data_IF_287622252719
#
_entry.id   IF_287622252719
#
_cell.length_a   1.000
_cell.length_b   1.000
_cell.length_c   1.000
_cell.angle_alpha   90.00
_cell.angle_beta   90.00
_cell.angle_gamma   90.00
#
_symmetry.space_group_name_H-M   'P 1'
#
loop_
_entity.id
_entity.type
_entity.pdbx_description
1 polymer ?
#
# COMPACT_ATOMS: atom_id res chain seq x y z
N UNK A 1 -31.81 -16.01 -6.75
CA UNK A 1 -31.15 -15.90 -7.63
C UNK A 1 -30.60 -14.57 -6.76
N UNK A 2 -29.72 -14.54 -5.97
CA UNK A 2 -29.34 -13.36 -5.29
C UNK A 2 -28.80 -12.59 -6.17
N UNK A 3 -29.15 -11.36 -6.13
CA UNK A 3 -28.80 -10.07 -7.06
C UNK A 3 -27.42 -9.91 -6.40
N UNK A 4 -26.27 -10.16 -7.02
CA UNK A 4 -25.03 -9.55 -7.15
C UNK A 4 -24.97 -7.85 -6.67
N UNK A 5 -24.63 -7.99 -5.75
CA UNK A 5 -24.69 -6.21 -5.46
C UNK A 5 -23.84 -5.38 -6.53
N UNK A 6 -24.39 -4.25 -6.62
CA UNK A 6 -23.16 -3.53 -7.86
C UNK A 6 -21.76 -2.90 -6.38
N UNK A 7 -20.59 -2.55 -7.18
CA UNK A 7 -19.56 -2.25 -6.26
C UNK A 7 -19.54 -0.79 -5.83
N UNK A 8 -20.43 -0.10 -6.50
CA UNK A 8 -20.84 1.16 -5.89
C UNK A 8 -21.67 1.19 -4.60
N UNK A 9 -22.78 -0.08 -4.94
CA UNK A 9 -23.79 -0.72 -3.57
C UNK A 9 -22.98 -0.95 -2.03
N UNK A 10 -21.81 -1.94 -2.30
CA UNK A 10 -21.24 -2.37 -1.26
C UNK A 10 -19.90 -1.43 -0.61
N UNK A 11 -19.71 -0.29 -2.04
CA UNK A 11 -18.74 0.50 -1.06
C UNK A 11 -19.46 1.31 -0.17
N UNK A 12 -21.06 2.11 -0.38
CA UNK A 12 -21.70 2.92 0.50
C UNK A 12 -22.21 2.34 1.68
N UNK A 13 -22.51 1.02 1.59
CA UNK A 13 -22.47 0.30 2.83
C UNK A 13 -21.11 0.05 3.63
N UNK A 14 -20.29 -0.24 3.05
CA UNK A 14 -18.57 -0.14 3.71
C UNK A 14 -18.24 1.63 4.51
N UNK A 15 -19.05 2.58 3.20
CA UNK A 15 -18.70 4.11 3.68
C UNK A 15 -19.87 4.62 4.44
N UNK A 16 -20.46 4.05 4.87
CA UNK A 16 -21.49 4.07 5.99
C UNK A 16 -21.33 3.59 7.14
N UNK A 17 -20.78 2.06 7.15
CA UNK A 17 -20.58 1.37 8.22
C UNK A 17 -18.96 2.52 9.02
N UNK A 18 -17.92 2.80 8.06
CA UNK A 18 -16.77 3.07 8.53
C UNK A 18 -16.42 4.42 8.09
N UNK A 19 -17.55 5.40 7.88
CA UNK A 19 -17.40 6.58 7.23
C UNK A 19 -16.55 7.28 8.88
N UNK A 20 -16.86 7.10 10.00
CA UNK A 20 -15.97 7.67 10.96
C UNK A 20 -14.40 7.83 10.76
N UNK A 21 -13.96 6.73 10.04
CA UNK A 21 -12.41 6.68 9.84
C UNK A 21 -12.11 7.70 8.83
N UNK A 22 -12.96 8.38 8.37
CA UNK A 22 -12.28 9.41 7.38
C UNK A 22 -12.49 11.32 8.61
N UNK A 23 -11.74 11.76 7.67
CA UNK A 23 -11.61 13.31 8.16
C UNK A 23 -11.41 14.19 6.68
N UNK A 24 -12.25 15.30 7.11
CA UNK A 24 -12.78 15.79 5.87
C UNK A 24 -10.98 17.02 5.44
N UNK A 25 -10.70 16.56 4.68
CA UNK A 25 -9.54 17.84 4.14
C UNK A 25 -9.40 18.78 4.52
N UNK A 26 -10.62 19.82 4.15
CA UNK A 26 -10.77 21.60 4.37
C UNK A 26 -10.88 21.44 5.93
N UNK A 27 -11.29 20.82 7.00
CA UNK A 27 -12.05 21.29 7.95
C UNK A 27 -11.73 20.37 9.11
N UNK A 28 -10.94 19.23 8.69
CA UNK A 28 -10.75 17.89 9.98
C UNK A 28 -12.04 17.16 10.46
N UNK A 29 -13.03 17.97 10.29
CA UNK A 29 -14.46 17.30 11.20
C UNK A 29 -14.39 15.61 10.65
N UNK A 30 -15.54 14.82 11.42
CA UNK A 30 -15.88 13.88 11.15
C UNK A 30 -16.79 13.88 9.62
N UNK A 31 -16.11 12.56 9.07
CA UNK A 31 -17.05 12.25 7.76
C UNK A 31 -18.56 11.19 7.50
N UNK A 32 -19.41 11.60 7.11
CA UNK A 32 -20.29 9.98 7.13
C UNK A 32 -21.02 10.17 5.84
N UNK A 33 -21.34 8.72 4.74
CA UNK A 33 -21.85 8.89 3.92
C UNK A 33 -23.39 9.74 3.98
N UNK A 34 -23.55 10.71 2.43
CA UNK A 34 -24.68 11.44 1.92
C UNK A 34 -25.38 10.54 0.88
N UNK A 35 -26.53 11.06 0.70
CA UNK A 35 -27.70 10.54 -0.02
C UNK A 35 -26.35 11.57 -1.55
N UNK A 36 -26.24 11.31 -3.04
CA UNK A 36 -26.54 10.04 -4.11
C UNK A 36 -25.78 9.02 -3.27
N UNK A 37 -24.07 9.23 -3.14
CA UNK A 37 -23.08 8.65 -2.73
C UNK A 37 -22.09 9.35 -2.26
N UNK A 38 -22.35 10.23 -1.16
CA UNK A 38 -21.10 11.61 -1.39
C UNK A 38 -20.66 11.49 0.15
N UNK A 39 -19.49 11.34 0.50
CA UNK A 39 -18.80 10.78 1.70
C UNK A 39 -18.61 12.69 2.09
N UNK A 40 -19.19 13.38 3.30
CA UNK A 40 -20.19 14.53 3.81
C UNK A 40 -19.41 14.84 4.55
N UNK A 41 -19.13 16.39 5.31
CA UNK A 41 -18.99 16.47 6.93
C UNK A 41 -20.01 17.45 7.15
N UNK A 42 -20.06 17.80 8.73
CA UNK A 42 -21.02 18.86 9.43
C UNK A 42 -21.33 20.27 8.67
N UNK A 43 -19.88 20.71 8.09
CA UNK A 43 -20.03 21.90 7.24
C UNK A 43 -19.92 21.80 5.68
N UNK A 44 -20.58 20.63 5.40
CA UNK A 44 -21.54 20.53 4.15
C UNK A 44 -19.94 20.65 2.75
N UNK A 45 -18.99 20.53 3.20
CA UNK A 45 -17.85 19.14 2.37
C UNK A 45 -18.26 18.06 1.60
N UNK A 46 -17.97 18.20 0.68
CA UNK A 46 -18.20 17.18 -0.34
C UNK A 46 -17.99 16.12 -1.22
N UNK A 47 -17.61 14.75 -0.76
CA UNK A 47 -16.37 14.33 -1.79
C UNK A 47 -17.08 13.53 -2.20
N UNK A 48 -17.30 12.88 -3.77
CA UNK A 48 -18.18 11.82 -4.26
C UNK A 48 -17.46 10.52 -4.21
N UNK A 49 -17.87 9.74 -4.21
CA UNK A 49 -18.11 8.21 -4.22
C UNK A 49 -17.66 7.80 -5.62
N UNK A 50 -16.45 7.55 -6.33
CA UNK A 50 -16.19 7.45 -7.41
C UNK A 50 -17.50 5.71 -8.17
N UNK A 51 -17.71 5.36 -9.36
CA UNK A 51 -18.31 4.41 -9.23
C UNK A 51 -17.86 2.99 -8.65
N UNK A 52 -16.37 3.47 -9.37
CA UNK A 52 -15.34 1.86 -8.66
C UNK A 52 -15.37 1.95 -7.16
N UNK A 53 -15.86 2.50 -6.41
CA UNK A 53 -15.83 2.43 -4.93
C UNK A 53 -14.97 2.97 -3.80
N UNK A 54 -13.90 4.25 -4.36
CA UNK A 54 -13.74 4.93 -3.91
C UNK A 54 -13.80 6.28 -4.08
N UNK A 55 -13.39 7.48 -2.65
CA UNK A 55 -13.49 8.81 -2.61
C UNK A 55 -12.05 9.38 -2.84
N UNK A 56 -11.56 10.42 -3.77
CA UNK A 56 -11.11 11.45 -3.84
C UNK A 56 -11.20 12.19 -2.83
N UNK A 57 -9.72 12.67 -2.20
CA UNK A 57 -9.83 13.42 -0.83
C UNK A 57 -8.86 14.52 -1.16
N UNK A 58 -8.21 14.59 -2.68
CA UNK A 58 -7.17 15.80 -2.75
C UNK A 58 -7.85 16.91 -2.74
N UNK A 59 -7.66 18.07 -2.28
CA UNK A 59 -8.04 19.42 -2.40
C UNK A 59 -7.12 20.34 -3.43
N UNK A 60 -6.38 19.81 -3.87
CA UNK A 60 -5.70 20.59 -4.92
C UNK A 60 -5.02 19.64 -5.92
N UNK A 61 -4.65 20.20 -7.41
CA UNK A 61 -4.07 18.84 -8.35
C UNK A 61 -2.83 18.96 -8.22
N UNK A 62 -2.27 17.78 -8.11
CA UNK A 62 -0.97 16.82 -7.84
C UNK A 62 -0.59 17.04 -9.66
N UNK A 63 0.45 17.33 -9.11
CA UNK A 63 1.39 17.21 -10.84
C UNK A 63 1.30 15.84 -10.99
N UNK A 64 0.73 15.86 -12.64
CA UNK A 64 1.03 14.23 -13.55
C UNK A 64 2.47 13.66 -13.13
N UNK A 65 1.84 12.52 -12.15
CA UNK A 65 2.67 11.60 -11.36
C UNK A 65 3.28 10.83 -12.65
N UNK A 66 4.62 10.12 -12.72
CA UNK A 66 5.15 8.95 -13.33
C UNK A 66 4.65 7.93 -13.20
N UNK A 67 3.73 7.54 -11.96
CA UNK A 67 2.32 5.94 -11.75
C UNK A 67 1.78 6.60 -12.96
N UNK A 68 1.38 6.00 -13.93
CA UNK A 68 0.10 5.46 -14.95
C UNK A 68 -0.13 4.30 -15.19
N UNK A 69 -1.53 4.22 -15.59
CA UNK A 69 -2.01 3.13 -15.32
C UNK A 69 -1.72 1.97 -15.80
N UNK A 70 -0.49 1.89 -16.92
CA UNK A 70 -0.08 0.86 -17.28
C UNK A 70 0.95 -0.12 -16.15
N UNK A 71 1.53 0.79 -15.41
CA UNK A 71 2.57 0.55 -14.54
C UNK A 71 1.19 -0.46 -13.35
N UNK A 72 0.84 0.12 -13.08
CA UNK A 72 -0.39 -0.33 -11.67
C UNK A 72 -0.73 -1.78 -12.48
N UNK A 73 -1.23 -1.76 -13.77
CA UNK A 73 -1.34 -2.75 -14.33
C UNK A 73 -0.77 -4.12 -14.30
N UNK A 74 0.63 -3.50 -14.92
CA UNK A 74 1.70 -4.64 -14.64
C UNK A 74 2.26 -4.97 -13.77
N UNK A 75 1.72 -4.66 -12.65
CA UNK A 75 2.32 -4.37 -11.29
C UNK A 75 1.45 -5.58 -10.29
N UNK A 76 -0.05 -5.31 -10.85
CA UNK A 76 -1.08 -5.95 -10.55
C UNK A 76 -0.81 -7.60 -10.99
N UNK A 77 -0.62 -7.52 -12.58
CA UNK A 77 0.04 -8.76 -12.90
C UNK A 77 0.93 -9.90 -12.60
N UNK A 78 1.82 -8.81 -12.03
CA UNK A 78 3.64 -9.38 -11.54
C UNK A 78 2.43 -9.98 -9.70
N UNK A 79 1.99 -8.96 -9.55
CA UNK A 79 1.31 -9.44 -7.82
C UNK A 79 0.68 -11.07 -8.01
N UNK A 80 -0.44 -11.35 -9.14
CA UNK A 80 -1.17 -12.01 -9.07
C UNK A 80 -0.02 -13.88 -9.65
N UNK A 81 0.88 -13.56 -10.24
CA UNK A 81 1.91 -14.54 -10.44
C UNK A 81 2.74 -15.05 -9.48
N UNK A 82 2.53 -14.24 -8.16
CA UNK A 82 2.90 -14.56 -6.88
C UNK A 82 3.91 -13.94 -6.48
N UNK A 83 4.67 -12.89 -7.33
CA UNK A 83 5.82 -12.41 -6.87
C UNK A 83 6.55 -12.20 -5.74
N UNK A 84 5.30 -11.14 -4.70
CA UNK A 84 5.32 -10.92 -3.29
C UNK A 84 5.39 -12.06 -2.50
N UNK A 85 4.46 -13.53 -2.61
CA UNK A 85 3.99 -13.88 -1.81
C UNK A 85 5.26 -14.50 -0.71
N UNK A 86 6.31 -14.40 -0.60
CA UNK A 86 6.74 -15.05 0.50
C UNK A 86 6.81 -14.37 1.28
N UNK A 87 7.53 -12.85 0.69
CA UNK A 87 7.41 -11.16 1.73
C UNK A 87 5.79 -11.03 2.55
N UNK A 88 4.69 -11.21 1.89
CA UNK A 88 3.55 -11.22 2.40
C UNK A 88 3.26 -12.23 3.43
N UNK A 89 3.50 -13.31 3.78
CA UNK A 89 3.29 -14.26 4.59
C UNK A 89 4.12 -14.40 5.03
N UNK A 90 5.50 -14.15 5.14
CA UNK A 90 6.40 -13.26 6.45
C UNK A 90 5.34 -12.16 7.35
N UNK A 91 4.93 -11.03 6.56
CA UNK A 91 4.24 -9.73 7.16
C UNK A 91 2.89 -10.43 7.79
N UNK A 92 2.37 -11.52 6.95
CA UNK A 92 0.94 -11.85 7.95
C UNK A 92 1.08 -12.35 9.30
N UNK A 93 2.59 -13.01 9.47
CA UNK A 93 2.89 -13.73 10.42
C UNK A 93 3.41 -12.66 11.91
N UNK A 94 4.23 -11.75 11.76
CA UNK A 94 4.26 -10.69 12.46
C UNK A 94 2.99 -10.08 12.57
N UNK A 95 1.48 -9.51 11.19
CA UNK A 95 0.64 -8.99 11.73
C UNK A 95 -0.16 -9.90 12.95
N UNK A 96 -0.14 -11.21 12.33
CA UNK A 96 -0.52 -12.33 13.54
C UNK A 96 -0.32 -11.97 14.84
N UNK A 97 1.19 -12.04 15.39
CA UNK A 97 1.80 -11.93 16.23
C UNK A 97 1.42 -10.31 17.01
N UNK A 98 1.44 -9.48 16.44
CA UNK A 98 1.79 -8.50 17.28
C UNK A 98 0.80 -7.06 17.15
N UNK A 99 0.33 -7.46 16.14
CA UNK A 99 -1.39 -6.66 16.01
C UNK A 99 -2.52 -7.14 17.33
N UNK A 100 -2.63 -5.79 17.96
CA UNK A 100 -3.77 -5.71 18.91
C UNK A 100 -4.72 -6.64 18.83
N UNK A 101 -5.02 -7.25 19.77
CA UNK A 101 -6.29 -8.49 19.93
C UNK A 101 -7.67 -7.34 20.62
N UNK A 102 -8.37 -7.00 19.87
CA UNK A 102 -9.72 -6.16 20.34
C UNK A 102 -10.63 -7.45 19.93
N UNK A 103 -11.53 -7.77 21.06
CA UNK A 103 -12.57 -8.98 21.46
C UNK A 103 -13.65 -8.36 20.91
N UNK A 104 -13.74 -6.98 20.68
CA UNK A 104 -15.48 -5.86 20.62
C UNK A 104 -15.52 -5.60 19.10
N UNK A 105 -14.37 -5.24 18.17
CA UNK A 105 -14.49 -4.41 16.88
C UNK A 105 -13.40 -5.01 16.15
N UNK A 106 -13.49 -5.21 14.77
CA UNK A 106 -13.04 -5.08 13.94
C UNK A 106 -11.44 -5.01 13.83
N UNK A 107 -9.96 -5.51 13.72
CA UNK A 107 -8.57 -4.63 13.42
C UNK A 107 -8.86 -3.89 12.42
N UNK A 108 -8.21 -2.42 12.30
CA UNK A 108 -8.35 -1.43 11.55
C UNK A 108 -6.99 -1.60 10.81
N UNK A 109 -6.80 -2.34 9.39
CA UNK A 109 -5.54 -1.78 8.96
C UNK A 109 -5.69 -0.56 7.90
N UNK A 110 -4.56 0.13 7.89
CA UNK A 110 -4.32 1.25 6.61
C UNK A 110 -3.16 1.03 5.99
N UNK A 111 -2.94 0.77 4.83
CA UNK A 111 -2.33 0.43 3.69
C UNK A 111 -1.80 2.01 3.52
N UNK A 112 -0.60 2.40 3.41
CA UNK A 112 -0.09 3.40 3.22
C UNK A 112 0.79 3.86 2.42
N UNK A 113 0.58 3.97 0.84
CA UNK A 113 1.21 4.02 -0.34
C UNK A 113 0.56 2.74 -1.13
N UNK A 114 -0.68 2.52 -1.12
CA UNK A 114 -1.26 1.27 -1.60
C UNK A 114 -1.15 0.47 -2.84
N UNK A 115 -0.74 1.19 -3.58
CA UNK A 115 -0.83 1.73 -5.58
C UNK A 115 -1.73 0.72 -5.41
N UNK A 116 -1.87 -0.44 -6.36
CA UNK A 116 -2.57 -0.99 -7.03
C UNK A 116 -3.79 -1.87 -5.77
N UNK A 117 -3.01 -2.13 -4.60
CA UNK A 117 -4.15 -2.86 -3.60
C UNK A 117 -3.52 -4.13 -3.44
N UNK A 118 -3.27 -5.01 -4.15
CA UNK A 118 -2.83 -6.27 -4.03
C UNK A 118 -1.97 -6.79 -2.84
N UNK A 119 -1.72 -5.68 -1.97
CA UNK A 119 -0.53 -6.32 -0.68
C UNK A 119 -2.04 -6.30 0.55
N UNK A 120 -2.82 -4.79 0.93
CA UNK A 120 -4.00 -5.11 1.35
C UNK A 120 -4.52 -6.20 1.45
N UNK A 121 -5.37 -6.47 -0.21
CA UNK A 121 -6.27 -7.33 -0.01
C UNK A 121 -5.38 -8.39 0.05
N UNK A 122 -4.34 -9.01 -0.20
CA UNK A 122 -4.11 -10.42 0.34
C UNK A 122 -4.37 -10.11 1.86
N UNK A 123 -3.15 -9.47 2.54
CA UNK A 123 -3.19 -9.56 4.23
C UNK A 123 -4.34 -9.50 4.90
N UNK A 124 -5.85 -8.87 4.48
CA UNK A 124 -7.16 -8.39 5.10
C UNK A 124 -7.46 -10.01 4.85
N UNK A 125 -7.65 -10.66 3.52
CA UNK A 125 -7.79 -12.12 3.08
C UNK A 125 -7.09 -13.10 3.75
N UNK A 126 -6.50 -12.88 4.18
CA UNK A 126 -5.53 -14.08 5.17
C UNK A 126 -6.31 -13.87 6.53
N UNK A 127 -6.63 -12.87 6.98
CA UNK A 127 -6.81 -12.16 8.72
C UNK A 127 -8.26 -12.82 8.24
N UNK A 128 -8.65 -12.62 7.55
CA UNK A 128 -10.20 -12.89 7.61
C UNK A 128 -10.63 -14.56 7.48
N UNK A 129 -9.71 -15.17 6.66
CA UNK A 129 -9.60 -16.66 6.81
C UNK A 129 -9.00 -17.30 7.62
N UNK A 130 -8.38 -16.28 9.04
CA UNK A 130 -8.17 -16.85 10.11
C UNK A 130 -9.26 -16.55 11.00
N UNK A 131 -10.25 -16.43 10.98
CA UNK A 131 -11.59 -15.90 11.54
C UNK A 131 -11.38 -14.51 12.22
N UNK A 132 -10.47 -13.27 12.13
CA UNK A 132 -10.49 -12.37 13.17
C UNK A 132 -11.01 -11.44 11.52
N UNK A 133 -11.63 -10.73 12.35
CA UNK A 133 -12.74 -9.45 11.74
C UNK A 133 -11.82 -8.46 11.22
N UNK A 134 -11.84 -8.17 10.49
CA UNK A 134 -10.71 -6.93 9.79
C UNK A 134 -11.11 -6.54 8.96
N UNK A 135 -11.41 -4.87 9.06
CA UNK A 135 -11.89 -3.85 7.58
C UNK A 135 -10.24 -2.84 7.49
N UNK A 136 -10.28 -3.14 6.14
CA UNK A 136 -8.83 -2.25 5.60
C UNK A 136 -9.41 -0.80 4.60
N UNK A 137 -8.35 -0.53 4.62
CA UNK A 137 -8.33 0.74 4.08
C UNK A 137 -6.58 1.10 3.56
N UNK A 138 -7.17 1.24 1.74
CA UNK A 138 -5.76 1.48 1.34
C UNK A 138 -5.62 3.38 0.72
N UNK A 139 -4.62 3.73 0.82
CA UNK A 139 -4.51 4.99 0.87
C UNK A 139 -3.54 5.68 -0.32
N UNK A 140 -3.53 6.15 -1.45
CA UNK A 140 -2.09 6.72 -2.10
C UNK A 140 -2.55 7.80 -3.01
N UNK A 141 -1.77 8.63 -2.98
CA UNK A 141 -1.63 9.78 -3.92
C UNK A 141 -1.97 9.47 -5.52
N UNK A 142 -1.71 8.12 -6.39
CA UNK A 142 -1.88 7.94 -7.50
C UNK A 142 -3.30 7.62 -7.78
N UNK A 143 -4.03 8.30 -8.13
CA UNK A 143 -5.35 8.16 -8.57
C UNK A 143 -5.38 6.63 -9.26
N UNK A 144 -4.44 6.33 -10.59
CA UNK A 144 -4.81 5.51 -11.32
C UNK A 144 -4.71 3.98 -10.69
N UNK A 145 -4.04 3.86 -9.17
CA UNK A 145 -3.41 3.32 -8.79
C UNK A 145 -5.03 2.30 -7.78
N UNK A 146 -5.51 3.82 -6.90
CA UNK A 146 -6.55 3.55 -6.28
C UNK A 146 -7.84 3.12 -7.06
N UNK A 147 -7.96 3.75 -8.29
CA UNK A 147 -8.99 3.45 -9.29
C UNK A 147 -8.92 1.98 -9.82
N UNK A 148 -7.61 1.45 -10.26
CA UNK A 148 -7.67 0.18 -10.19
C UNK A 148 -7.80 -0.69 -9.25
N UNK A 149 -7.37 -0.32 -7.81
CA UNK A 149 -7.42 -1.18 -6.13
C UNK A 149 -9.25 -1.68 -6.42
N UNK A 150 -9.75 -0.50 -6.18
CA UNK A 150 -11.54 -0.32 -6.13
C UNK A 150 -12.11 -1.25 -7.09
N UNK A 151 -11.33 -0.78 -8.11
CA UNK A 151 -12.07 -1.66 -9.81
C UNK A 151 -11.88 -3.68 -8.83
N UNK A 152 -10.64 -4.01 -8.75
CA UNK A 152 -10.30 -5.49 -8.65
C UNK A 152 -10.85 -5.98 -7.26
N UNK A 153 -10.48 -5.26 -6.18
CA UNK A 153 -10.95 -5.54 -4.87
C UNK A 153 -11.94 -4.51 -3.80
N UNK A 154 -13.35 -5.50 -4.06
CA UNK A 154 -14.53 -5.45 -3.17
C UNK A 154 -14.00 -5.76 -1.78
N UNK A 155 -14.95 -5.24 -0.50
CA UNK A 155 -14.77 -5.64 0.92
C UNK A 155 -13.69 -4.78 1.40
N UNK A 156 -12.94 -3.60 0.80
CA UNK A 156 -11.84 -2.93 1.14
C UNK A 156 -12.82 -1.42 1.31
N UNK A 157 -11.98 -0.47 1.82
CA UNK A 157 -12.01 0.81 1.92
C UNK A 157 -10.91 1.79 0.69
N UNK A 158 -11.09 2.47 0.00
CA UNK A 158 -9.95 3.10 -1.06
C UNK A 158 -10.34 3.98 -1.17
N UNK A 159 -8.84 4.91 -0.63
CA UNK A 159 -8.77 6.55 -1.09
C UNK A 159 -7.66 7.30 -2.04
N UNK A 160 -7.69 7.96 -2.74
CA UNK A 160 -6.75 9.02 -3.29
C UNK A 160 -7.04 10.35 -2.69
N UNK A 161 -5.65 9.96 -1.59
CA UNK A 161 -5.30 10.96 -1.13
C UNK A 161 -3.57 11.18 -0.43
N UNK A 162 -3.04 12.58 -0.11
CA UNK A 162 -1.52 13.16 0.48
C UNK A 162 -1.20 12.29 1.67
N UNK A 163 -0.66 11.18 1.46
CA UNK A 163 -0.19 10.61 2.87
C UNK A 163 0.35 11.89 4.18
N UNK A 164 0.91 12.62 3.25
CA UNK A 164 1.53 13.60 4.08
C UNK A 164 0.45 14.96 5.13
N UNK A 165 -0.86 14.42 4.61
CA UNK A 165 -1.55 15.37 5.34
C UNK A 165 -2.76 14.15 5.28
N UNK A 166 -2.98 13.12 5.81
CA UNK A 166 -3.75 12.14 5.96
C UNK A 166 -5.36 12.35 5.97
N UNK A 167 -6.48 12.41 5.36
CA UNK A 167 -7.34 13.04 5.50
C UNK A 167 -8.44 11.68 6.27
N UNK A 168 -7.83 11.41 7.43
CA UNK A 168 -8.29 10.03 8.32
C UNK A 168 -8.17 10.72 10.28
N UNK A 169 -9.13 10.36 10.20
CA UNK A 169 -9.20 10.11 12.13
C UNK A 169 -7.96 10.11 12.93
N UNK A 170 -7.39 10.52 13.75
CA UNK A 170 -6.32 10.11 14.35
C UNK A 170 -7.04 9.20 15.79
N UNK A 171 -5.95 8.65 16.05
CA UNK A 171 -6.03 7.36 16.60
C UNK A 171 -7.06 6.35 16.84
N UNK A 172 -7.44 5.98 15.35
CA UNK A 172 -8.04 4.84 14.91
C UNK A 172 -7.49 3.86 14.13
N UNK A 173 -6.24 3.88 13.91
CA UNK A 173 -5.76 2.65 13.69
C UNK A 173 -5.28 1.50 13.94
N UNK A 174 -4.91 0.72 14.27
CA UNK A 174 -4.50 -0.41 14.95
C UNK A 174 -3.79 -1.28 14.49
N UNK A 175 -3.31 -1.07 12.83
CA UNK A 175 -1.78 -1.07 12.05
C UNK A 175 -2.19 -0.85 10.70
N UNK A 176 -0.66 0.15 10.66
CA UNK A 176 -0.16 0.99 9.55
C UNK A 176 0.73 -0.27 8.66
N UNK A 177 0.57 -0.37 7.28
CA UNK A 177 1.37 -0.81 6.89
C UNK A 177 1.96 0.10 5.77
N UNK A 178 3.12 -0.16 5.45
CA UNK A 178 4.05 0.60 4.50
C UNK A 178 5.18 -0.07 4.04
N UNK A 179 4.69 -0.57 2.60
CA UNK A 179 5.36 -1.94 2.39
C UNK A 179 6.25 -0.97 1.07
N UNK A 180 7.33 -0.88 0.99
CA UNK A 180 8.19 -0.22 -0.12
C UNK A 180 7.43 0.87 -0.53
N UNK A 181 6.67 1.93 0.32
CA UNK A 181 6.34 3.12 -0.05
C UNK A 181 7.71 4.02 0.92
N UNK A 182 7.74 5.44 0.61
CA UNK A 182 7.82 6.36 1.40
C UNK A 182 6.65 6.67 3.03
N UNK A 183 7.90 6.89 3.91
CA UNK A 183 6.68 6.84 5.30
C UNK A 183 6.87 8.53 5.57
N UNK A 184 5.66 8.76 5.99
CA UNK A 184 5.32 10.07 7.24
C UNK A 184 5.28 9.49 8.77
N UNK A 185 6.42 9.56 9.52
CA UNK A 185 6.24 9.14 10.65
C UNK A 185 5.63 9.57 11.56
N UNK A 186 5.31 11.32 11.75
CA UNK A 186 4.66 11.66 11.92
C UNK A 186 2.47 12.00 11.76
N UNK A 187 2.17 11.13 10.93
CA UNK A 187 1.21 10.90 10.63
C UNK A 187 1.00 9.87 10.52
N UNK A 188 1.89 8.86 10.81
CA UNK A 188 1.25 7.46 11.72
C UNK A 188 1.77 7.63 13.17
N UNK A 189 1.91 8.45 13.60
CA UNK A 189 1.76 8.39 15.30
C UNK A 189 0.27 9.19 15.44
N UNK A 190 0.05 9.86 14.60
CA UNK A 190 -1.33 10.39 14.76
C UNK A 190 -1.94 9.48 14.50
N UNK A 191 -2.05 8.92 13.49
CA UNK A 191 -3.17 7.74 13.19
C UNK A 191 -3.21 6.72 14.10
N UNK A 192 -2.35 6.37 14.79
CA UNK A 192 -2.25 4.68 15.24
C UNK A 192 -3.04 5.24 16.30
N UNK A 193 -3.89 3.97 16.79
CA UNK A 193 -4.49 3.71 18.51
C UNK A 193 -3.46 3.31 19.28
N UNK A 194 -4.02 3.24 20.56
CA UNK A 194 -2.89 3.34 21.38
C UNK A 194 -2.22 2.19 21.66
N UNK A 195 -2.51 0.94 21.44
CA UNK A 195 -2.10 -0.27 21.06
C UNK A 195 -1.34 -0.93 19.70
N UNK A 196 -1.63 0.42 18.71
CA UNK A 196 -1.34 0.53 17.55
C UNK A 196 -0.04 -0.16 17.18
N UNK A 197 0.23 -0.65 15.63
CA UNK A 197 1.69 -0.84 15.44
C UNK A 197 1.94 -0.43 13.86
N UNK A 198 3.17 -0.19 13.55
CA UNK A 198 3.48 -0.02 12.11
C UNK A 198 4.44 -1.51 11.57
N UNK A 199 4.09 -1.38 10.81
CA UNK A 199 4.91 -3.02 10.03
C UNK A 199 5.09 -2.19 8.42
N UNK A 200 6.49 -1.86 8.65
CA UNK A 200 6.89 -1.28 7.61
C UNK A 200 7.89 -2.39 6.82
N UNK A 201 8.11 -2.22 5.89
CA UNK A 201 8.78 -2.87 4.33
C UNK A 201 9.96 -2.01 4.04
N UNK A 202 11.31 -2.31 4.34
CA UNK A 202 12.58 -1.60 3.28
C UNK A 202 12.83 -2.97 2.17
N UNK A 203 13.54 -1.97 0.89
CA UNK A 203 13.85 -2.61 0.27
C UNK A 203 15.53 -2.93 1.00
N UNK A 204 15.96 -4.23 0.91
CA UNK A 204 17.41 -4.49 1.05
C UNK A 204 18.72 -3.83 0.44
N UNK A 205 19.67 -4.24 0.16
CA UNK A 205 20.77 -4.22 -0.30
C UNK A 205 20.92 -4.74 -1.50
N UNK A 206 20.25 -6.23 -2.02
CA UNK A 206 20.27 -7.09 -3.29
C UNK A 206 18.40 -6.85 -3.69
N UNK A 207 17.97 -5.83 -3.06
CA UNK A 207 16.38 -5.48 -4.04
C UNK A 207 16.74 -5.32 -5.25
N UNK A 208 15.99 -5.78 -6.28
CA UNK A 208 16.50 -6.30 -7.50
C UNK A 208 17.52 -6.01 -8.31
N UNK A 209 18.75 -6.29 -7.53
CA UNK A 209 20.63 -6.47 -7.78
C UNK A 209 20.27 -6.28 -9.25
N UNK A 210 19.97 -7.51 -9.48
CA UNK A 210 20.38 -8.65 -11.19
C UNK A 210 19.61 -7.47 -12.26
N UNK A 211 18.95 -6.93 -11.90
CA UNK A 211 18.40 -5.29 -12.65
C UNK A 211 18.98 -4.48 -12.62
N UNK A 212 19.29 -3.88 -11.53
CA UNK A 212 20.16 -2.91 -11.60
C UNK A 212 21.45 -2.88 -12.27
N UNK A 213 22.40 -3.98 -11.93
CA UNK A 213 23.68 -4.51 -12.74
C UNK A 213 23.19 -4.59 -13.95
N UNK A 214 22.23 -4.72 -14.48
CA UNK A 214 21.82 -5.01 -16.44
C UNK A 214 21.98 -3.37 -16.93
N UNK A 215 20.95 -2.46 -16.06
CA UNK A 215 20.64 -1.61 -16.54
C UNK A 215 21.50 -0.30 -16.50
N UNK A 216 22.34 -0.48 -15.11
CA UNK A 216 23.13 0.42 -14.82
C UNK A 216 24.72 0.43 -14.39
N UNK A 217 25.09 -0.83 -14.82
CA UNK A 217 26.85 -1.53 -14.59
C UNK A 217 27.66 -0.11 -14.60
N UNK A 218 28.68 -0.49 -13.67
CA UNK A 218 29.88 0.78 -13.30
C UNK A 218 29.34 2.49 -12.95
N UNK A 219 27.85 2.30 -12.76
CA UNK A 219 27.40 3.26 -12.07
C UNK A 219 26.82 3.41 -10.26
N UNK A 220 26.80 4.35 -9.93
CA UNK A 220 26.14 4.67 -8.62
C UNK A 220 24.66 3.99 -8.47
N UNK A 221 24.28 3.83 -9.00
CA UNK A 221 22.54 3.35 -9.44
C UNK A 221 22.83 1.81 -9.50
N UNK A 222 23.64 0.94 -9.41
CA UNK A 222 24.09 -0.15 -10.11
C UNK A 222 23.82 -1.03 -8.22
N UNK A 223 23.49 -0.14 -7.28
CA UNK A 223 23.82 -0.48 -5.74
C UNK A 223 22.65 0.28 -4.90
N UNK A 224 22.33 -0.05 -3.97
CA UNK A 224 20.84 0.36 -3.19
C UNK A 224 21.87 -0.01 -1.99
N UNK A 225 21.32 1.42 -1.10
CA UNK A 225 21.21 1.25 0.30
C UNK A 225 20.32 2.61 1.19
N UNK A 226 19.83 2.10 2.22
CA UNK A 226 18.71 2.21 3.22
C UNK A 226 19.03 2.46 4.57
N UNK A 227 20.38 2.42 5.43
CA UNK A 227 20.51 2.16 6.03
C UNK A 227 20.14 3.80 7.68
N UNK A 228 19.79 4.85 6.86
CA UNK A 228 19.70 6.43 7.15
C UNK A 228 17.87 5.82 7.49
N UNK A 229 17.32 5.14 6.40
CA UNK A 229 15.61 5.26 6.58
C UNK A 229 15.11 4.06 7.70
N UNK A 230 15.59 2.99 7.71
CA UNK A 230 15.70 1.94 9.00
C UNK A 230 16.38 2.91 10.35
N UNK A 231 17.06 3.28 10.23
CA UNK A 231 17.64 4.58 11.89
C UNK A 231 16.55 5.25 11.95
N UNK A 232 16.12 6.12 10.85
CA UNK A 232 14.65 7.00 10.94
C UNK A 232 13.73 6.42 11.40
N UNK A 233 12.84 5.09 11.49
CA UNK A 233 12.32 4.32 12.13
C UNK A 233 12.25 3.75 13.57
N UNK A 234 13.48 3.56 13.83
CA UNK A 234 13.94 2.94 14.76
C UNK A 234 13.80 4.34 16.17
N UNK A 235 14.05 5.45 15.18
CA UNK A 235 14.20 6.61 16.52
C UNK A 235 12.53 7.18 16.26
N UNK A 236 11.66 6.68 15.85
CA UNK A 236 10.47 6.80 15.48
C UNK A 236 9.29 6.05 16.64
N UNK A 237 9.91 5.14 16.51
CA UNK A 237 8.73 3.66 17.10
C UNK A 237 9.79 3.12 18.07
N UNK A 238 9.41 2.29 18.66
CA UNK A 238 10.19 1.10 20.09
C UNK A 238 9.67 -0.33 18.98
N UNK A 239 10.75 -0.73 18.57
CA UNK A 239 11.12 -1.92 17.61
C UNK A 239 10.39 -2.97 18.50
N UNK A 240 9.48 -3.78 17.92
CA UNK A 240 9.32 -4.96 18.19
C UNK A 240 9.67 -6.12 17.81
N UNK A 241 9.92 -6.00 16.12
CA UNK A 241 10.68 -6.82 15.49
C UNK A 241 11.15 -6.46 14.37
N UNK A 242 12.69 -7.29 13.78
CA UNK A 242 12.82 -7.04 12.94
C UNK A 242 13.66 -8.31 11.77
N UNK A 243 13.22 -8.45 10.69
CA UNK A 243 13.21 -9.63 9.92
C UNK A 243 13.95 -9.73 8.75
N UNK A 244 14.75 -10.18 8.19
CA UNK A 244 15.00 -10.36 6.76
C UNK A 244 14.21 -10.79 5.53
N UNK A 245 13.68 -10.74 4.88
CA UNK A 245 13.22 -11.60 3.94
C UNK A 245 14.22 -11.49 2.38
N UNK A 246 15.01 -12.55 1.92
CA UNK A 246 15.53 -12.15 1.08
C UNK A 246 15.26 -13.94 0.09
N UNK A 247 14.60 -13.65 -0.86
CA UNK A 247 14.35 -15.01 -1.97
C UNK A 247 14.49 -14.16 -3.09
N UNK A 248 14.66 -15.72 -3.92
CA UNK A 248 14.65 -15.59 -5.68
C UNK A 248 13.77 -15.74 -6.40
N UNK A 249 13.28 -15.26 -6.70
CA UNK A 249 11.89 -15.36 -8.10
C UNK A 249 12.48 -15.59 -9.47
N UNK A 250 11.88 -16.86 -10.26
CA UNK A 250 11.98 -17.01 -11.35
C UNK A 250 11.65 -16.29 -12.47
N UNK A 251 12.12 -15.71 -13.39
CA UNK A 251 11.48 -14.71 -14.35
C UNK A 251 11.34 -15.27 -15.90
N UNK A 252 10.04 -15.16 -16.32
CA UNK A 252 9.80 -15.47 -17.68
C UNK A 252 9.77 -14.29 -18.20
N UNK A 253 9.94 -14.33 -19.79
CA UNK A 253 9.89 -12.88 -20.51
C UNK A 253 9.15 -12.05 -20.46
N UNK A 254 8.01 -12.39 -20.04
CA UNK A 254 6.49 -11.82 -19.75
C UNK A 254 6.90 -11.17 -18.71
N UNK A 255 7.06 -11.93 -17.20
CA UNK A 255 7.48 -11.19 -16.34
C UNK A 255 8.37 -10.29 -16.30
N UNK A 256 9.25 -10.71 -16.82
CA UNK A 256 10.64 -9.72 -16.81
C UNK A 256 9.80 -7.88 -17.69
N UNK A 257 8.97 -8.04 -19.05
CA UNK A 257 8.27 -7.30 -18.78
C UNK A 257 7.62 -6.63 -18.42
N UNK A 258 6.91 -7.27 -17.25
CA UNK A 258 6.02 -6.52 -16.27
C UNK A 258 7.60 -5.78 -15.15
N UNK A 259 8.08 -6.57 -14.70
CA UNK A 259 9.06 -5.96 -13.64
C UNK A 259 9.67 -4.71 -14.28
N UNK A 260 9.79 -4.97 -15.26
CA UNK A 260 10.51 -3.24 -15.83
C UNK A 260 9.15 -2.49 -15.78
N UNK A 261 8.26 -2.61 -16.70
CA UNK A 261 6.93 -1.77 -16.67
C UNK A 261 6.90 -1.32 -15.45
N UNK A 262 6.43 -1.58 -14.24
CA UNK A 262 5.98 -1.60 -12.80
C UNK A 262 7.29 -0.92 -11.70
N UNK A 263 8.53 -0.83 -12.29
CA UNK A 263 9.71 -0.10 -11.35
C UNK A 263 9.84 0.79 -11.90
N UNK A 264 10.62 1.81 -11.02
CA UNK A 264 11.20 3.29 -11.04
C UNK A 264 12.09 3.01 -11.71
N UNK A 265 12.69 1.93 -11.82
CA UNK A 265 14.70 1.66 -12.28
C UNK A 265 14.62 1.50 -13.47
N UNK A 266 13.20 1.35 -14.55
CA UNK A 266 13.72 1.44 -15.79
C UNK A 266 13.39 2.57 -16.05
N UNK A 267 12.54 3.56 -15.57
CA UNK A 267 11.71 4.71 -15.96
C UNK A 267 13.30 5.94 -16.74
N UNK A 268 14.30 5.55 -15.84
CA UNK A 268 15.74 6.52 -15.90
C UNK A 268 16.55 5.83 -16.96
N UNK A 269 16.54 4.37 -16.99
CA UNK A 269 16.79 3.62 -17.54
C UNK A 269 17.36 3.98 -19.30
N UNK A 270 18.58 4.31 -19.84
CA UNK A 270 19.24 4.06 -21.25
C UNK A 270 18.15 3.13 -21.89
N UNK A 271 17.81 3.49 -22.98
CA UNK A 271 17.07 2.45 -23.93
C UNK A 271 17.90 1.35 -24.49
N UNK A 272 19.10 1.80 -24.62
CA UNK A 272 20.32 0.54 -25.02
C UNK A 272 20.03 -0.58 -24.41
N UNK A 273 20.14 0.27 -22.71
CA UNK A 273 20.71 -1.11 -21.50
C UNK A 273 18.79 -1.78 -21.31
N UNK A 274 17.72 -1.31 -21.62
CA UNK A 274 16.45 -1.63 -21.69
C UNK A 274 16.27 -3.03 -22.56
N UNK A 275 16.85 -2.67 -24.03
CA UNK A 275 16.77 -3.45 -24.95
C UNK A 275 17.84 -4.82 -24.95
N UNK A 276 19.13 -4.42 -24.03
CA UNK A 276 20.23 -5.18 -24.09
C UNK A 276 19.50 -6.01 -23.03
N UNK A 277 18.83 -5.98 -21.80
CA UNK A 277 18.05 -7.03 -20.97
C UNK A 277 17.02 -7.54 -21.23
N UNK A 278 16.02 -6.99 -22.16
CA UNK A 278 15.10 -7.47 -23.31
C UNK A 278 15.47 -8.81 -23.59
N UNK A 279 17.00 -8.37 -24.42
CA UNK A 279 17.46 -9.45 -25.33
C UNK A 279 18.29 -10.77 -24.90
N UNK A 280 18.74 -10.51 -24.07
CA UNK A 280 19.78 -11.63 -23.21
C UNK A 280 18.96 -12.19 -22.08
N UNK A 281 17.50 -11.38 -21.87
CA UNK A 281 16.76 -11.92 -20.39
C UNK A 281 17.61 -11.73 -19.21
N UNK A 282 17.02 -11.81 -17.67
CA UNK A 282 17.02 -12.24 -16.82
C UNK A 282 16.55 -13.52 -16.14
N UNK A 283 16.89 -14.57 -15.43
CA UNK A 283 16.55 -15.76 -15.36
C UNK A 283 15.87 -15.67 -14.09
N UNK A 284 16.25 -15.06 -13.35
CA UNK A 284 16.25 -14.58 -11.50
C UNK A 284 16.05 -12.72 -11.26
N UNK A 285 15.25 -13.13 -10.46
CA UNK A 285 15.23 -11.45 -9.84
C UNK A 285 15.85 -12.18 -8.09
N UNK A 286 16.20 -11.16 -7.71
CA UNK A 286 16.31 -10.73 -5.85
C UNK A 286 15.54 -10.45 -5.39
N UNK A 287 14.77 -10.61 -4.33
CA UNK A 287 13.66 -9.96 -3.52
C UNK A 287 14.27 -9.96 -2.54
N UNK A 288 15.04 -8.76 -2.11
CA UNK A 288 15.56 -8.58 -0.50
C UNK A 288 14.86 -7.67 0.21
N UNK A 289 14.23 -7.42 1.42
CA UNK A 289 13.68 -6.78 1.96
C UNK A 289 13.87 -7.02 3.59
N UNK A 290 13.94 -5.74 4.44
CA UNK A 290 13.71 -5.68 5.89
C UNK A 290 12.14 -5.40 6.28
N UNK A 291 11.81 -6.27 6.37
CA UNK A 291 10.96 -5.63 7.56
C UNK A 291 10.45 -5.74 9.01
N UNK A 292 10.37 -4.23 9.15
CA UNK A 292 10.27 -3.81 10.83
C UNK A 292 9.10 -3.91 10.87
N UNK A 293 8.80 -4.16 12.54
CA UNK A 293 7.13 -3.89 13.52
C UNK A 293 7.63 -2.93 14.61
N UNK A 294 6.89 -1.62 14.63
CA UNK A 294 7.93 -0.45 15.56
C UNK A 294 6.29 -0.21 16.71
N UNK A 295 5.90 -0.03 17.64
CA UNK A 295 4.99 0.34 18.10
C UNK A 295 5.43 1.60 19.02
N UNK A 296 4.22 2.94 18.43
CA UNK A 296 4.49 4.33 19.02
C UNK A 296 4.46 4.14 20.58
N UNK A 297 5.61 5.00 21.29
CA UNK A 297 5.66 5.04 22.50
C UNK A 297 4.74 6.71 22.41
N UNK A 298 3.86 6.73 23.55
CA UNK A 298 2.48 7.44 24.10
C UNK A 298 3.17 8.48 24.55
#
# INVERSE_FOLDING_TARGET
MERRLRKIDMAKELFSKYGYLFACPVCNAPMAIAEPATLQCDNRHSFDLARQGYVNLLTSSVKASKYDRELFAARLELNQQGFFSHLLATLQTHLTHYAPAGADKPLTILDAGCGEGSHLARVVAASRSSGQPVIGLGLDIAKDGIRLAARTYSGLLWCVADLARAPLQAKQWDVILDILSPANYAEFRRLLSPEGIVIKVFPGTQYLQELRTALYAGSKQATYQNTDSRRQFAQQFTLLAEEQVCYQWELTPSSLELLLQMTPLAWSAAERSLTAVRQVGLPKITVDATIMVGKAEQ
#
